data_IF_765949465020
#
_entry.id   IF_765949465020
#
_cell.length_a   1.000
_cell.length_b   1.000
_cell.length_c   1.000
_cell.angle_alpha   90.00
_cell.angle_beta   90.00
_cell.angle_gamma   90.00
#
_symmetry.space_group_name_H-M   'P 1'
#
loop_
_entity.id
_entity.type
_entity.pdbx_description
1 polymer ?
#
# COMPACT_ATOMS: atom_id res chain seq x y z
N UNK A 1 8.37 9.11 -0.97
CA UNK A 1 6.82 8.68 -1.67
C UNK A 1 5.87 9.04 -0.66
N UNK A 2 4.43 8.89 -0.63
CA UNK A 2 3.70 9.04 0.14
C UNK A 2 2.58 8.49 -1.00
N UNK A 3 2.08 6.88 -0.04
CA UNK A 3 0.95 6.33 -0.78
C UNK A 3 -0.51 6.46 0.15
N UNK A 4 -1.06 7.36 -0.55
CA UNK A 4 -2.59 7.55 -0.28
C UNK A 4 -3.70 6.74 -0.26
N UNK A 5 -4.38 6.41 0.81
CA UNK A 5 -6.28 6.51 0.75
C UNK A 5 -6.99 6.93 0.52
N UNK A 6 -8.14 6.93 0.20
CA UNK A 6 -9.29 7.11 0.70
C UNK A 6 -9.35 8.66 -0.37
N UNK A 7 -8.71 8.90 -1.40
CA UNK A 7 -8.83 10.17 -2.30
C UNK A 7 -9.95 10.08 -3.32
N UNK A 8 -11.05 11.22 -2.90
CA UNK A 8 -11.90 11.41 -3.34
C UNK A 8 -12.05 11.84 -5.12
N UNK A 9 -11.01 12.16 -5.57
CA UNK A 9 -10.45 13.04 -6.71
C UNK A 9 -9.19 13.85 -6.98
N UNK A 10 -9.04 14.39 -7.85
CA UNK A 10 -7.40 14.96 -8.97
C UNK A 10 -7.84 16.28 -8.24
N UNK A 11 -8.64 16.62 -7.34
CA UNK A 11 -8.66 18.00 -6.82
C UNK A 11 -8.19 17.57 -5.21
N UNK A 12 -8.48 16.96 -4.94
CA UNK A 12 -7.99 16.28 -2.94
C UNK A 12 -6.46 16.68 -3.21
N UNK A 13 -6.29 15.26 -4.12
CA UNK A 13 -4.64 15.04 -4.30
C UNK A 13 -3.82 16.27 -4.63
N UNK A 14 -4.63 17.24 -5.91
CA UNK A 14 -3.25 18.43 -6.11
C UNK A 14 -3.21 19.18 -4.77
N UNK A 15 -4.51 19.34 -3.78
CA UNK A 15 -4.18 20.04 -2.46
C UNK A 15 -3.11 20.16 -1.59
N UNK A 16 -2.85 18.35 -1.44
CA UNK A 16 -2.38 17.42 -0.91
C UNK A 16 -0.54 17.83 -1.20
N UNK A 17 -0.51 17.70 -2.96
CA UNK A 17 0.81 17.67 -3.15
C UNK A 17 1.33 19.45 -2.93
N UNK A 18 0.41 19.80 -3.01
CA UNK A 18 0.73 21.86 -3.13
C UNK A 18 0.96 21.90 -1.54
N UNK A 19 0.42 21.41 -0.96
CA UNK A 19 1.30 21.29 0.86
C UNK A 19 1.92 20.95 1.02
N UNK A 20 2.77 19.86 0.24
CA UNK A 20 4.00 19.13 0.59
C UNK A 20 5.02 19.78 -0.52
N UNK A 21 4.35 20.74 -1.37
CA UNK A 21 5.29 21.97 -1.95
C UNK A 21 6.01 21.11 -3.31
N UNK A 22 6.55 22.30 -4.14
CA UNK A 22 7.34 21.53 -5.40
C UNK A 22 7.69 20.37 -5.40
N UNK A 23 8.81 19.45 -4.55
CA UNK A 23 9.38 18.52 -4.23
C UNK A 23 8.96 17.29 -4.76
N UNK A 24 7.68 17.35 -4.44
CA UNK A 24 6.30 16.14 -4.73
C UNK A 24 5.64 16.54 -5.94
N UNK A 25 6.85 16.51 -6.99
CA UNK A 25 6.25 16.62 -8.76
C UNK A 25 5.46 15.68 -9.11
N UNK A 26 5.20 14.16 -9.02
CA UNK A 26 5.28 13.42 -8.95
C UNK A 26 3.60 12.88 -8.61
N UNK A 27 2.74 12.99 -9.25
CA UNK A 27 1.25 12.96 -8.73
C UNK A 27 0.27 11.75 -9.54
N UNK A 28 0.30 10.83 -9.11
CA UNK A 28 -0.96 9.26 -9.68
C UNK A 28 -1.91 9.04 -8.67
N UNK A 29 -3.03 9.64 -9.82
CA UNK A 29 -4.28 9.05 -9.10
C UNK A 29 -4.80 7.44 -9.41
N UNK A 30 -5.25 6.43 -8.99
CA UNK A 30 -5.77 4.67 -9.09
C UNK A 30 -7.36 5.68 -8.86
N UNK A 31 -7.71 6.39 -10.01
CA UNK A 31 -9.43 6.77 -10.53
C UNK A 31 -10.15 5.52 -10.84
N UNK A 32 -11.01 5.57 -9.64
CA UNK A 32 -12.03 4.11 -10.25
C UNK A 32 -13.09 4.39 -11.31
N UNK A 33 -13.80 5.59 -11.01
CA UNK A 33 -14.73 6.70 -11.74
C UNK A 33 -15.81 5.73 -10.96
N UNK A 34 -15.75 5.34 -10.50
CA UNK A 34 -17.15 4.62 -9.38
C UNK A 34 -17.74 6.25 -8.79
N UNK A 35 -19.01 6.10 -8.27
CA UNK A 35 -19.87 7.01 -7.63
C UNK A 35 -19.23 6.89 -6.49
N UNK A 36 -18.69 8.44 -5.26
CA UNK A 36 -18.65 8.05 -4.73
C UNK A 36 -17.04 7.20 -4.15
N UNK A 37 -16.44 7.00 -5.22
CA UNK A 37 -14.81 6.35 -5.10
C UNK A 37 -13.79 6.56 -4.40
N UNK A 38 -13.58 5.79 -3.20
CA UNK A 38 -12.48 6.37 -2.03
C UNK A 38 -11.40 5.56 -2.79
N UNK A 39 -10.62 6.22 -4.01
CA UNK A 39 -9.42 5.68 -4.77
C UNK A 39 -7.71 5.75 -3.69
N UNK A 40 -6.70 5.39 -4.38
CA UNK A 40 -5.87 4.89 -3.62
C UNK A 40 -4.51 6.16 -4.93
N UNK A 41 -3.99 6.84 -4.38
CA UNK A 41 -2.59 7.60 -4.84
C UNK A 41 -1.56 7.29 -4.37
N UNK A 42 -0.92 7.92 -5.15
CA UNK A 42 0.81 8.30 -4.92
C UNK A 42 1.26 9.68 -4.84
N UNK A 43 2.33 9.99 -4.15
CA UNK A 43 2.55 11.39 -4.33
C UNK A 43 4.19 11.05 -3.95
N UNK A 44 5.02 11.49 -4.96
CA UNK A 44 6.57 11.10 -4.86
C UNK A 44 7.11 12.12 -5.18
N UNK A 45 8.78 12.09 -4.76
CA UNK A 45 9.99 12.91 -5.49
C UNK A 45 10.74 11.94 -6.05
N UNK A 46 11.21 12.69 -7.51
CA UNK A 46 11.94 11.48 -8.56
C UNK A 46 11.07 12.27 -10.04
N UNK A 47 11.26 10.90 -10.51
CA UNK A 47 10.83 11.19 -12.42
C UNK A 47 9.99 10.09 -11.85
N UNK A 48 8.67 10.24 -12.65
CA UNK A 48 7.59 9.01 -13.22
C UNK A 48 7.74 8.62 -14.29
N UNK A 49 8.28 7.29 -14.45
CA UNK A 49 8.39 6.23 -15.31
C UNK A 49 7.06 5.55 -15.70
N UNK A 50 6.57 5.04 -15.28
CA UNK A 50 5.64 3.64 -16.43
C UNK A 50 4.60 3.83 -14.45
N UNK A 51 3.33 3.91 -14.96
CA UNK A 51 2.19 3.50 -14.16
C UNK A 51 1.21 2.62 -14.82
N UNK A 52 0.94 1.67 -14.19
CA UNK A 52 0.38 0.11 -14.12
C UNK A 52 -1.21 -0.05 -13.62
N UNK A 53 -2.16 -0.54 -14.04
CA UNK A 53 -3.32 -0.33 -13.47
C UNK A 53 -3.84 -1.80 -13.19
N UNK A 54 -4.32 -2.54 -12.58
CA UNK A 54 -4.73 -3.71 -12.21
C UNK A 54 -5.75 -4.04 -11.97
N UNK A 55 -7.09 -3.05 -11.52
CA UNK A 55 -8.17 -3.17 -11.00
C UNK A 55 -9.01 -4.13 -11.38
N UNK A 56 -9.41 -3.79 -12.86
CA UNK A 56 -10.14 -4.74 -13.79
C UNK A 56 -9.62 -5.99 -14.16
N UNK A 57 -8.57 -6.38 -13.50
CA UNK A 57 -8.06 -8.10 -13.63
C UNK A 57 -9.02 -9.04 -12.54
N UNK A 58 -9.76 -10.23 -13.28
CA UNK A 58 -10.49 -11.05 -12.67
C UNK A 58 -9.73 -11.67 -11.65
N UNK A 59 -9.94 -11.68 -10.49
CA UNK A 59 -9.37 -12.41 -9.57
C UNK A 59 -10.33 -13.89 -8.74
N UNK A 60 -9.38 -14.84 -9.50
CA UNK A 60 -10.89 -16.09 -8.24
C UNK A 60 -11.01 -16.15 -7.30
N UNK A 61 -11.80 -16.08 -6.43
CA UNK A 61 -13.00 -16.61 -5.53
C UNK A 61 -12.55 -17.95 -5.04
N UNK A 62 -12.11 -18.46 -3.66
CA UNK A 62 -11.98 -19.52 -3.12
C UNK A 62 -13.14 -20.47 -3.28
N UNK A 63 -13.86 -19.88 -2.83
CA UNK A 63 -16.14 -20.39 -2.75
C UNK A 63 -16.16 -20.45 -4.45
N UNK A 64 -15.54 -20.56 -5.35
CA UNK A 64 -16.00 -20.19 -6.71
C UNK A 64 -16.29 -19.34 -7.43
N UNK A 65 -16.21 -18.84 -8.90
CA UNK A 65 -16.48 -17.68 -9.22
C UNK A 65 -15.04 -16.65 -9.28
N UNK A 66 -15.14 -15.22 -9.91
CA UNK A 66 -14.51 -14.28 -9.69
C UNK A 66 -15.41 -12.95 -9.51
N UNK A 67 -13.87 -12.38 -8.71
CA UNK A 67 -14.40 -10.94 -8.48
C UNK A 67 -13.09 -10.18 -9.05
N UNK A 68 -13.07 -8.77 -8.59
CA UNK A 68 -11.77 -7.88 -9.25
C UNK A 68 -11.74 -7.32 -7.83
N UNK A 69 -10.27 -6.17 -7.92
CA UNK A 69 -9.46 -5.54 -7.13
C UNK A 69 -10.93 -4.33 -6.37
N UNK A 70 -11.09 -3.99 -5.21
CA UNK A 70 -12.38 -3.09 -4.85
C UNK A 70 -11.77 -1.45 -5.30
N UNK A 71 -10.37 -1.39 -5.23
CA UNK A 71 -10.02 -0.06 -5.42
C UNK A 71 -8.83 -0.38 -6.73
N UNK A 72 -8.09 0.14 -6.86
CA UNK A 72 -6.56 0.24 -7.54
C UNK A 72 -5.91 -0.59 -6.59
N UNK A 73 -4.88 -1.48 -7.37
CA UNK A 73 -3.75 -1.94 -7.34
C UNK A 73 -2.55 -1.21 -8.17
N UNK A 74 -2.12 0.01 -7.62
CA UNK A 74 -1.59 1.04 -8.48
C UNK A 74 -0.17 1.16 -8.59
N UNK A 75 0.34 0.51 -9.33
CA UNK A 75 1.78 0.19 -9.68
C UNK A 75 2.41 1.43 -10.31
N UNK A 76 3.57 1.60 -9.63
CA UNK A 76 4.21 3.28 -10.69
C UNK A 76 5.46 2.81 -9.83
N UNK A 77 6.27 3.06 -11.30
CA UNK A 77 7.56 2.98 -11.53
C UNK A 77 8.10 4.61 -11.76
N UNK A 78 9.18 4.61 -10.65
CA UNK A 78 9.75 5.90 -10.14
C UNK A 78 11.62 5.68 -10.59
N UNK A 79 12.33 6.88 -11.16
CA UNK A 79 13.53 7.30 -10.74
C UNK A 79 13.78 8.00 -9.42
N UNK A 80 14.20 7.55 -8.61
CA UNK A 80 14.17 8.62 -7.08
C UNK A 80 15.73 8.66 -6.54
N UNK A 81 16.69 9.53 -6.62
CA UNK A 81 17.90 9.76 -6.41
C UNK A 81 18.83 9.04 -7.43
N UNK A 82 18.55 8.72 -8.68
CA UNK A 82 19.20 8.00 -9.80
C UNK A 82 18.76 6.33 -9.19
N UNK A 83 17.89 6.19 -8.45
CA UNK A 83 17.49 4.76 -8.09
C UNK A 83 16.37 3.88 -8.73
N UNK A 84 15.93 3.16 -9.29
CA UNK A 84 14.80 2.85 -9.52
C UNK A 84 13.74 2.05 -8.66
N UNK A 85 12.66 2.62 -8.51
CA UNK A 85 11.78 2.43 -7.05
C UNK A 85 10.58 2.12 -7.60
N UNK A 86 9.59 0.90 -7.53
CA UNK A 86 8.00 0.50 -7.51
C UNK A 86 7.56 0.27 -6.28
N UNK A 87 6.28 1.18 -6.43
CA UNK A 87 5.63 1.10 -5.26
C UNK A 87 4.18 0.60 -5.77
N UNK A 88 3.24 0.00 -5.29
CA UNK A 88 2.09 -0.62 -5.18
C UNK A 88 1.20 0.47 -4.23
N UNK A 89 0.41 0.99 -4.54
CA UNK A 89 -0.77 0.99 -3.68
C UNK A 89 -1.80 0.72 -3.58
N UNK A 90 -2.15 -0.07 -2.42
CA UNK A 90 -3.83 -0.69 -2.40
C UNK A 90 -4.53 -0.35 -1.28
N UNK A 91 -5.58 -0.85 -1.33
CA UNK A 91 -6.67 -0.43 -0.48
C UNK A 91 -7.84 -1.37 -0.70
N UNK A 92 -7.58 -2.92 0.08
CA UNK A 92 -8.47 -3.96 0.19
C UNK A 92 -9.73 -3.44 1.01
N UNK A 93 -11.01 -4.48 -0.18
CA UNK A 93 -12.13 -4.82 0.05
C UNK A 93 -12.09 -4.75 2.02
N UNK A 94 -12.41 -3.11 2.14
CA UNK A 94 -12.72 -3.53 4.07
C UNK A 94 -14.01 -4.01 4.54
N UNK A 95 -13.61 -4.57 5.65
CA UNK A 95 -15.09 -5.12 6.76
C UNK A 95 -15.80 -4.93 6.69
N UNK A 96 -16.71 -4.07 6.07
CA UNK A 96 -18.04 -3.25 5.98
C UNK A 96 -19.09 -4.48 5.09
N UNK A 97 -19.77 -4.79 5.36
CA UNK A 97 -20.89 -6.43 5.19
C UNK A 97 -19.84 -7.38 5.28
N UNK A 98 -18.50 -7.07 5.59
CA UNK A 98 -17.82 -8.14 6.01
C UNK A 98 -17.57 -9.34 4.42
N UNK A 99 -16.66 -8.87 3.46
CA UNK A 99 -16.38 -9.91 2.61
C UNK A 99 -15.26 -10.74 2.34
N UNK A 100 -14.74 -11.74 3.58
CA UNK A 100 -13.14 -12.34 3.87
C UNK A 100 -12.83 -12.91 2.30
N UNK A 101 -13.75 -13.48 1.70
CA UNK A 101 -13.28 -14.07 0.30
C UNK A 101 -12.27 -13.46 -0.68
N UNK A 102 -13.14 -12.40 -0.71
CA UNK A 102 -12.97 -11.10 -1.48
C UNK A 102 -11.48 -10.27 -0.97
N UNK A 103 -11.70 -10.05 0.05
CA UNK A 103 -10.09 -9.25 0.51
C UNK A 103 -9.02 -10.86 0.50
N UNK A 104 -9.51 -12.64 0.85
CA UNK A 104 -8.43 -12.98 0.73
C UNK A 104 -8.08 -13.14 -0.79
N UNK A 105 -9.33 -13.02 -1.84
CA UNK A 105 -8.25 -13.12 -3.15
C UNK A 105 -7.57 -11.77 -3.79
N UNK A 106 -7.87 -10.81 -3.43
CA UNK A 106 -6.85 -9.57 -3.40
C UNK A 106 -5.66 -9.43 -2.97
N UNK A 107 -5.69 -10.21 -2.17
CA UNK A 107 -4.62 -10.51 -1.08
C UNK A 107 -3.19 -11.45 -1.82
N UNK A 108 -3.99 -12.47 -2.25
CA UNK A 108 -3.22 -13.48 -3.47
C UNK A 108 -3.32 -12.96 -4.56
N UNK A 109 -3.87 -12.38 -5.15
CA UNK A 109 -3.21 -11.65 -6.45
C UNK A 109 -2.84 -10.68 -6.14
N UNK A 110 -2.26 -9.63 -4.95
CA UNK A 110 -1.27 -8.44 -5.03
C UNK A 110 -0.22 -9.03 -4.56
N UNK A 111 -0.35 -10.32 -3.68
CA UNK A 111 1.07 -10.99 -3.83
C UNK A 111 1.80 -11.76 -5.26
N UNK A 112 1.10 -12.15 -5.92
CA UNK A 112 1.73 -12.53 -7.01
C UNK A 112 2.01 -11.49 -7.85
N UNK A 113 1.39 -10.29 -7.70
CA UNK A 113 2.11 -9.36 -8.78
C UNK A 113 3.04 -8.97 -8.17
N UNK A 114 2.73 -8.60 -6.74
CA UNK A 114 4.58 -7.90 -6.71
C UNK A 114 5.22 -8.88 -6.77
N UNK A 115 5.08 -9.83 -6.42
CA UNK A 115 6.68 -11.14 -6.52
C UNK A 115 6.97 -11.25 -8.05
N UNK A 116 6.09 -11.65 -9.11
CA UNK A 116 6.18 -11.22 -10.72
C UNK A 116 7.56 -9.82 -10.78
N UNK A 117 6.15 -8.85 -10.69
CA UNK A 117 7.29 -7.52 -10.94
C UNK A 117 8.61 -7.80 -10.42
N UNK A 118 8.85 -7.69 -8.63
CA UNK A 118 9.89 -7.90 -8.33
C UNK A 118 11.14 -8.97 -8.88
N UNK A 119 10.56 -9.91 -9.29
CA UNK A 119 11.13 -11.14 -10.22
C UNK A 119 11.64 -10.34 -11.58
N UNK A 120 10.98 -9.23 -12.07
CA UNK A 120 11.73 -9.08 -13.21
C UNK A 120 11.87 -7.31 -13.59
N UNK A 121 12.09 -6.99 -12.25
CA UNK A 121 13.03 -5.89 -11.97
C UNK A 121 13.82 -5.83 -10.65
N UNK A 122 15.05 -7.12 -10.66
CA UNK A 122 15.18 -7.17 -9.44
C UNK A 122 16.64 -5.97 -9.07
N UNK A 123 16.59 -5.32 -9.91
CA UNK A 123 17.41 -3.91 -9.97
C UNK A 123 16.45 -2.66 -9.18
N UNK A 124 15.63 -2.93 -8.88
CA UNK A 124 14.45 -2.27 -8.57
C UNK A 124 13.86 -2.41 -6.72
N UNK A 125 14.07 -1.06 -5.75
CA UNK A 125 13.09 -1.19 -4.80
C UNK A 125 11.61 -1.62 -4.88
N UNK A 126 10.79 -2.93 -4.83
CA UNK A 126 9.78 -3.14 -5.21
C UNK A 126 8.83 -3.16 -3.21
N UNK A 127 8.11 -1.80 -3.47
CA UNK A 127 7.22 -1.48 -2.05
C UNK A 127 5.90 -2.10 -2.64
N UNK A 128 5.03 -2.74 -1.95
CA UNK A 128 3.29 -2.39 -1.18
C UNK A 128 3.00 -1.98 -0.42
N UNK A 129 2.18 -1.12 -0.61
CA UNK A 129 1.95 -0.38 0.79
C UNK A 129 0.22 0.25 0.87
N UNK A 130 -0.71 0.47 2.12
CA UNK A 130 -1.52 0.93 2.33
C UNK A 130 -2.75 0.06 3.60
N UNK A 131 -4.06 0.79 3.44
CA UNK A 131 -4.56 0.10 4.14
C UNK A 131 -5.12 -1.38 3.42
N UNK A 132 -4.50 -2.63 4.04
CA UNK A 132 -5.21 -3.78 3.61
C UNK A 132 -6.31 -4.37 4.43
N UNK A 133 -6.87 -3.30 5.39
CA UNK A 133 -8.00 -3.96 6.09
C UNK A 133 -8.47 -5.34 6.87
N UNK A 134 -7.05 -5.75 7.14
CA UNK A 134 -7.02 -6.60 7.52
C UNK A 134 -5.53 -6.92 8.98
N UNK A 135 -5.59 -7.88 9.82
CA UNK A 135 -4.54 -7.73 10.47
C UNK A 135 -3.68 -9.16 10.42
N UNK A 136 -2.45 -8.81 11.28
CA UNK A 136 -1.01 -9.62 11.36
C UNK A 136 -1.90 -11.19 11.71
N UNK A 137 -1.48 -12.40 11.28
CA UNK A 137 -2.15 -13.68 11.32
C UNK A 137 -3.65 -13.31 10.55
N UNK A 138 -4.04 -12.82 10.04
CA UNK A 138 -5.56 -12.79 9.38
C UNK A 138 -4.82 -13.98 7.97
N UNK A 139 -5.77 -14.74 7.29
CA UNK A 139 -5.71 -15.04 6.05
C UNK A 139 -5.09 -14.55 4.94
N UNK A 140 -5.32 -13.01 4.49
CA UNK A 140 -5.25 -12.18 3.77
C UNK A 140 -3.42 -11.69 4.02
N UNK A 141 -3.19 -11.60 5.45
CA UNK A 141 -1.80 -10.90 5.60
C UNK A 141 -0.89 -12.13 5.32
N UNK A 142 -1.65 -13.43 5.87
CA UNK A 142 -0.55 -14.67 5.39
C UNK A 142 -0.80 -15.05 4.28
N UNK A 143 -1.34 -14.54 3.11
CA UNK A 143 -1.05 -14.65 1.76
C UNK A 143 0.21 -14.03 1.32
N UNK A 144 0.08 -12.83 1.76
CA UNK A 144 1.11 -12.06 1.34
C UNK A 144 2.46 -12.65 1.90
N UNK A 145 2.62 -12.77 3.14
CA UNK A 145 3.56 -13.36 3.42
C UNK A 145 4.27 -14.51 3.11
N UNK A 146 3.20 -15.62 2.26
CA UNK A 146 3.54 -16.69 2.28
C UNK A 146 5.22 -16.87 1.29
N UNK A 147 5.58 -17.95 1.78
CA UNK A 147 6.96 -18.83 1.17
C UNK A 147 8.19 -17.42 1.83
N UNK A 148 7.71 -15.98 2.40
CA UNK A 148 8.31 -15.34 2.82
C UNK A 148 9.25 -14.35 1.69
N UNK A 149 8.27 -14.02 0.66
CA UNK A 149 8.60 -12.94 -0.73
C UNK A 149 8.74 -12.00 -0.60
N UNK A 150 7.74 -11.87 0.30
CA UNK A 150 7.70 -10.27 0.83
C UNK A 150 7.45 -10.01 2.03
N UNK A 151 8.51 -9.44 2.59
CA UNK A 151 8.71 -9.10 3.65
C UNK A 151 7.51 -7.47 4.81
N UNK A 152 6.79 -8.04 5.70
CA UNK A 152 6.21 -7.24 6.50
C UNK A 152 6.85 -6.47 6.87
N UNK A 153 6.87 -5.40 6.88
CA UNK A 153 7.88 -3.86 7.42
C UNK A 153 7.01 -2.90 8.67
N UNK A 154 6.18 -3.46 8.52
CA UNK A 154 5.26 -2.94 9.71
C UNK A 154 5.41 -4.03 11.14
N UNK A 155 5.76 -5.55 10.87
CA UNK A 155 6.00 -5.96 12.06
C UNK A 155 6.93 -5.54 12.71
N UNK A 156 8.17 -4.44 12.32
CA UNK A 156 9.16 -4.41 13.42
C UNK A 156 8.46 -2.51 13.72
N UNK A 157 6.83 -2.63 14.30
CA UNK A 157 6.55 -1.91 14.64
C UNK A 157 6.74 -2.26 16.23
N UNK A 158 7.44 -1.89 17.55
CA UNK A 158 7.32 -1.80 18.92
C UNK A 158 5.65 -1.71 19.44
N UNK A 159 5.65 -3.02 19.84
CA UNK A 159 4.27 -3.60 20.74
C UNK A 159 2.98 -2.52 20.73
N UNK A 160 3.94 -1.76 21.80
CA UNK A 160 2.52 -0.63 22.33
C UNK A 160 2.19 0.61 21.04
N UNK A 161 2.94 0.19 19.95
CA UNK A 161 2.53 1.20 18.66
C UNK A 161 2.36 0.72 17.30
N UNK A 162 1.87 -0.94 17.53
CA UNK A 162 1.16 -1.63 16.48
C UNK A 162 0.08 -1.64 16.48
N UNK A 163 -0.78 -0.38 15.95
CA UNK A 163 -1.93 -0.19 15.70
C UNK A 163 -1.94 1.06 14.66
N UNK A 164 -3.03 1.56 13.59
CA UNK A 164 -3.21 2.50 13.01
C UNK A 164 -4.39 2.83 12.78
N UNK A 165 -5.41 2.12 13.34
CA UNK A 165 -7.14 2.19 13.83
C UNK A 165 -7.47 1.74 14.61
N UNK A 166 -8.56 2.86 14.81
CA UNK A 166 -9.80 2.37 15.93
C UNK A 166 -10.83 1.14 15.77
N UNK A 167 -10.56 0.16 15.94
CA UNK A 167 -12.07 -0.53 15.95
C UNK A 167 -13.02 -0.85 17.59
N UNK A 168 -13.57 -0.02 17.73
CA UNK A 168 -14.51 -0.39 19.14
C UNK A 168 -13.81 -0.02 20.56
N UNK A 169 -12.96 1.15 20.14
CA UNK A 169 -12.09 1.57 21.44
C UNK A 169 -10.40 0.60 21.38
N UNK A 170 -10.34 -0.39 20.24
CA UNK A 170 -9.35 -0.94 20.22
C UNK A 170 -8.79 -0.86 19.46
N UNK A 171 -7.28 -0.30 19.13
CA UNK A 171 -6.11 -0.26 17.99
C UNK A 171 -5.56 -1.91 17.65
N UNK A 172 -5.85 -1.52 16.15
CA UNK A 172 -5.63 -2.93 15.02
C UNK A 172 -4.90 -1.99 14.40
N UNK A 173 -3.67 -3.03 13.85
CA UNK A 173 -3.20 -2.28 12.78
C UNK A 173 -3.39 -3.23 11.46
N UNK A 174 -3.75 -2.41 10.47
CA UNK A 174 -4.75 -2.79 9.00
C UNK A 174 -3.50 -1.44 7.95
N UNK A 175 -2.86 -0.92 8.21
CA UNK A 175 -2.28 -0.28 7.47
C UNK A 175 -0.69 -0.86 7.28
N UNK A 176 0.08 -1.64 5.86
CA UNK A 176 0.91 -2.10 6.19
C UNK A 176 1.70 -1.84 4.57
N UNK A 177 2.84 -1.79 5.30
CA UNK A 177 4.15 -1.65 4.46
C UNK A 177 4.99 -3.35 4.28
N UNK A 178 5.16 -3.78 2.78
CA UNK A 178 5.64 -4.87 2.51
C UNK A 178 6.76 -4.41 1.19
N UNK A 179 8.01 -5.09 1.38
CA UNK A 179 9.02 -5.00 0.47
C UNK A 179 9.60 -6.70 0.14
N UNK A 180 9.77 -6.74 -1.67
CA UNK A 180 9.64 -7.97 -1.97
C UNK A 180 11.05 -8.15 -1.83
N UNK A 181 11.67 -9.70 -1.51
CA UNK A 181 12.79 -9.63 -1.10
C UNK A 181 14.02 -9.90 -2.22
N UNK A 182 13.14 -10.05 -3.18
CA UNK A 182 13.95 -10.77 -4.79
C UNK A 182 14.23 -9.58 -5.66
N UNK A 183 14.10 -8.53 -4.74
CA UNK A 183 14.97 -6.89 -5.47
C UNK A 183 15.72 -6.03 -4.64
N UNK A 184 16.12 -4.90 -5.26
CA UNK A 184 17.11 -4.45 -4.55
C UNK A 184 17.09 -3.37 -3.10
N UNK A 185 17.64 -2.57 -2.80
CA UNK A 185 17.20 -1.64 -1.74
C UNK A 185 17.16 -2.28 -0.80
N UNK A 186 17.17 -2.02 0.79
CA UNK A 186 17.28 -2.12 1.81
C UNK A 186 16.34 -1.66 3.17
N UNK A 187 15.43 -2.27 3.96
CA UNK A 187 14.68 -1.40 5.02
C UNK A 187 15.78 -1.14 6.12
N UNK A 188 15.61 0.15 6.48
CA UNK A 188 16.13 0.17 7.73
C UNK A 188 16.08 0.35 8.65
N UNK A 189 16.71 -1.03 9.40
CA UNK A 189 15.94 -1.76 10.58
C UNK A 189 15.12 -0.73 11.96
N UNK A 190 14.20 -0.86 12.55
CA UNK A 190 13.72 -0.33 14.02
C UNK A 190 13.67 1.29 13.13
N UNK A 191 13.40 1.54 12.13
CA UNK A 191 12.99 2.97 11.26
C UNK A 191 11.41 3.25 11.11
N UNK A 192 10.94 2.24 10.87
CA UNK A 192 9.20 1.61 10.87
C UNK A 192 8.58 2.57 12.13
N UNK A 193 7.56 3.75 12.04
CA UNK A 193 6.50 4.22 13.10
C UNK A 193 4.88 4.18 12.50
N UNK A 194 3.98 4.09 13.11
CA UNK A 194 2.71 4.63 13.21
C UNK A 194 2.90 5.70 13.82
N UNK A 195 2.23 6.64 13.38
CA UNK A 195 2.17 8.03 13.72
C UNK A 195 0.95 8.33 14.40
N UNK A 196 0.74 7.42 15.60
CA UNK A 196 -0.57 7.14 16.30
C UNK A 196 -0.54 8.68 17.12
N UNK A 197 -1.73 9.18 17.04
CA UNK A 197 -2.44 9.94 18.39
C UNK A 197 -3.98 10.07 18.47
N UNK A 198 -3.98 10.54 19.78
CA UNK A 198 -5.52 10.60 19.79
C UNK A 198 -6.71 11.26 19.06
N UNK A 199 -6.07 11.99 18.23
CA UNK A 199 -7.25 13.23 17.20
C UNK A 199 -6.62 13.01 15.73
N UNK A 200 -6.46 11.84 15.46
CA UNK A 200 -5.98 11.55 14.10
C UNK A 200 -4.98 12.05 13.17
N UNK A 201 -4.18 12.88 13.64
CA UNK A 201 -3.24 13.34 13.03
C UNK A 201 -2.54 13.24 11.48
N UNK A 202 -3.05 14.16 10.25
CA UNK A 202 -3.43 15.25 10.39
C UNK A 202 -5.12 15.81 10.28
N UNK A 203 -5.59 14.53 10.34
CA UNK A 203 -7.36 14.67 10.89
C UNK A 203 -7.97 13.35 10.08
N UNK A 204 -7.21 12.22 10.19
CA UNK A 204 -7.83 11.02 9.48
C UNK A 204 -7.98 10.26 10.63
N UNK A 205 -8.88 9.05 10.91
CA UNK A 205 -9.24 8.27 11.42
C UNK A 205 -8.02 6.96 11.63
N UNK A 206 -7.53 7.18 10.44
CA UNK A 206 -5.76 6.01 10.82
C UNK A 206 -4.74 6.85 10.62
N UNK A 207 -3.91 6.15 11.29
CA UNK A 207 -2.30 6.81 11.84
C UNK A 207 -1.54 6.72 10.78
N UNK A 208 -1.18 7.61 9.80
CA UNK A 208 0.44 6.97 8.83
C UNK A 208 1.06 5.93 9.70
N UNK A 209 1.40 5.32 8.65
CA UNK A 209 2.76 4.68 8.76
C UNK A 209 3.94 5.19 8.11
N UNK A 210 4.88 5.42 8.63
CA UNK A 210 6.64 5.52 8.38
C UNK A 210 7.37 4.87 8.10
N UNK A 211 8.07 4.59 7.17
CA UNK A 211 9.54 3.56 7.43
C UNK A 211 10.63 3.99 6.53
N UNK A 212 12.02 4.00 6.69
CA UNK A 212 12.99 4.52 5.85
C UNK A 212 13.85 3.16 4.90
N UNK A 213 13.87 3.35 3.65
CA UNK A 213 14.90 2.08 3.14
C UNK A 213 15.98 3.36 2.40
N UNK A 214 17.30 2.49 2.36
CA UNK A 214 18.18 2.64 1.78
C UNK A 214 18.00 1.86 -0.04
N UNK A 215 18.07 3.13 -0.90
CA UNK A 215 17.86 2.69 -2.38
C UNK A 215 18.73 1.97 -2.86
N UNK A 216 18.48 1.17 -4.33
CA UNK A 216 19.73 0.62 -4.61
C UNK A 216 20.71 1.53 -4.98
N UNK A 217 21.85 1.11 -5.02
CA UNK A 217 22.98 2.08 -5.51
C UNK A 217 22.98 2.07 -7.18
#
# INVERSE_FOLDING_TARGET
VVVLQEIENENVLRALADALGPAYGVRVLGETFAPASMDVALLARGELQVVRRHRDMPLPLPGGGETRFTRELLEVHLQVQGAPLIVFAAHFRSKVDDEPERRLAEAIAAQQIVTDVAEAHPEAMVLLAGDLNDEPGSPPLDALEVRGELERITADLPPGDAWTFRYRGQGILIDHIFRARAAAGRYVQGSVRALNDDLGYPGSDHAAVTARFDLPP
#
